data_IF_717729372439
#
_entry.id   IF_717729372439
#
_cell.length_a   1.000
_cell.length_b   1.000
_cell.length_c   1.000
_cell.angle_alpha   90.00
_cell.angle_beta   90.00
_cell.angle_gamma   90.00
#
_symmetry.space_group_name_H-M   'P 1'
#
loop_
_entity.id
_entity.type
_entity.pdbx_description
1 polymer ?
#
# COMPACT_ATOMS: atom_id res chain seq x y z
N UNK A 1 16.11 9.91 -10.27
CA UNK A 1 17.63 9.67 -10.48
C UNK A 1 17.53 8.88 -9.15
N UNK A 2 16.91 9.06 -7.67
CA UNK A 2 17.55 8.38 -6.55
C UNK A 2 16.92 7.21 -6.44
N UNK A 3 15.38 7.15 -6.68
CA UNK A 3 14.35 5.99 -6.76
C UNK A 3 14.56 4.87 -7.46
N UNK A 4 14.56 5.53 -8.93
CA UNK A 4 15.40 4.41 -9.94
C UNK A 4 16.75 3.88 -9.93
N UNK A 5 17.50 4.01 -9.36
CA UNK A 5 18.69 3.37 -8.78
C UNK A 5 19.05 2.88 -7.42
N UNK A 6 17.48 3.02 -6.40
CA UNK A 6 17.80 2.06 -5.34
C UNK A 6 17.55 0.72 -5.51
N UNK A 7 18.22 -0.29 -4.91
CA UNK A 7 18.63 -1.60 -4.64
C UNK A 7 17.05 -2.25 -4.82
N UNK A 8 16.75 -3.46 -5.27
CA UNK A 8 15.26 -4.55 -4.33
C UNK A 8 15.31 -4.08 -3.42
N UNK A 9 15.96 -4.59 -2.78
CA UNK A 9 15.82 -4.30 -1.27
C UNK A 9 15.00 -3.02 0.07
N UNK A 10 16.13 -2.27 -1.18
CA UNK A 10 15.60 -0.79 -0.83
C UNK A 10 14.10 0.11 -0.93
N UNK A 11 13.76 -0.67 -2.30
CA UNK A 11 12.80 -0.28 -2.31
C UNK A 11 11.33 -1.07 -1.69
N UNK A 12 11.59 -2.17 -1.51
CA UNK A 12 10.83 -3.36 -0.71
C UNK A 12 10.62 -2.66 0.71
N UNK A 13 11.82 -2.27 1.21
CA UNK A 13 12.00 -1.72 2.73
C UNK A 13 10.94 -0.63 2.86
N UNK A 14 11.16 0.01 1.71
CA UNK A 14 10.99 1.54 1.61
C UNK A 14 9.08 1.63 1.40
N UNK A 15 8.53 0.27 0.61
CA UNK A 15 7.37 -0.04 0.45
C UNK A 15 6.21 -0.80 1.67
N UNK A 16 7.50 -1.28 2.59
CA UNK A 16 6.87 -2.04 3.62
C UNK A 16 6.43 -0.77 5.02
N UNK A 17 7.66 0.25 5.12
CA UNK A 17 7.84 1.42 5.61
C UNK A 17 6.11 1.84 5.72
N UNK A 18 6.15 2.19 3.85
CA UNK A 18 4.71 2.89 3.72
C UNK A 18 3.61 2.28 3.87
N UNK A 19 3.32 0.82 3.85
CA UNK A 19 2.53 0.12 4.27
C UNK A 19 1.86 0.21 6.06
N UNK A 20 2.97 0.19 6.37
CA UNK A 20 2.77 0.45 8.14
C UNK A 20 2.61 2.38 8.19
N UNK A 21 2.77 2.67 7.74
CA UNK A 21 2.30 4.17 8.01
C UNK A 21 0.72 4.51 7.12
N UNK A 22 0.58 3.86 6.17
CA UNK A 22 -1.07 3.91 6.15
C UNK A 22 -2.04 3.00 6.26
N UNK A 23 -1.39 1.86 7.24
CA UNK A 23 -1.96 0.91 8.53
C UNK A 23 -2.37 1.81 9.99
N UNK A 24 -1.16 2.81 9.97
CA UNK A 24 -1.58 3.54 11.13
C UNK A 24 -2.57 4.75 11.17
N UNK A 25 -2.82 5.28 9.78
CA UNK A 25 -3.74 6.15 9.18
C UNK A 25 -4.74 5.55 8.65
N UNK A 26 -5.36 4.06 8.80
CA UNK A 26 -6.00 3.43 8.25
C UNK A 26 -7.60 4.31 8.32
N UNK A 27 -7.92 4.29 9.44
CA UNK A 27 -9.15 5.60 9.95
C UNK A 27 -9.09 6.96 9.25
N UNK A 28 -8.23 7.37 9.36
CA UNK A 28 -8.44 8.68 8.63
C UNK A 28 -8.96 9.09 7.07
N UNK A 29 -8.34 7.37 6.36
CA UNK A 29 -8.28 7.25 5.06
C UNK A 29 -9.42 6.75 4.70
N UNK A 30 -10.32 6.27 5.61
CA UNK A 30 -11.51 5.67 5.74
C UNK A 30 -12.44 6.36 5.39
N UNK A 31 -12.70 7.44 6.55
CA UNK A 31 -13.24 8.69 6.49
C UNK A 31 -12.97 10.05 5.64
N UNK A 32 -11.93 9.92 5.30
CA UNK A 32 -11.64 10.78 3.87
C UNK A 32 -12.44 10.27 2.66
N UNK A 33 -11.95 8.91 2.47
CA UNK A 33 -12.71 8.32 1.28
C UNK A 33 -14.02 8.57 1.57
N UNK A 34 -14.94 7.90 2.40
CA UNK A 34 -16.16 7.96 2.49
C UNK A 34 -16.79 9.71 2.17
N UNK A 35 -16.40 10.64 2.83
CA UNK A 35 -16.24 11.67 2.47
C UNK A 35 -16.77 12.14 1.41
N UNK A 36 -15.19 11.73 0.35
CA UNK A 36 -14.81 12.25 -0.75
C UNK A 36 -15.83 11.23 -1.76
N UNK A 37 -15.99 10.42 -1.40
CA UNK A 37 -16.87 9.26 -2.40
C UNK A 37 -18.04 8.72 -2.61
N UNK A 38 -18.85 9.20 -0.95
CA UNK A 38 -19.93 9.46 -0.39
C UNK A 38 -20.43 7.38 -0.28
N UNK A 39 -19.84 6.55 -0.56
CA UNK A 39 -19.59 5.57 0.24
C UNK A 39 -19.55 4.85 1.32
N UNK A 40 -20.80 4.39 2.10
CA UNK A 40 -20.69 3.64 3.17
C UNK A 40 -19.48 3.12 3.93
N UNK A 41 -19.04 4.23 4.97
CA UNK A 41 -18.19 4.02 5.98
C UNK A 41 -17.53 2.38 6.43
N UNK A 42 -18.89 1.78 6.42
CA UNK A 42 -18.36 0.37 6.51
C UNK A 42 -17.59 -0.39 5.44
N UNK A 43 -18.04 0.08 4.15
CA UNK A 43 -17.05 -0.40 2.89
C UNK A 43 -15.77 0.28 2.72
N UNK A 44 -15.25 0.77 3.24
CA UNK A 44 -14.08 1.71 3.16
C UNK A 44 -13.30 1.08 4.07
N UNK A 45 -13.80 1.59 5.53
CA UNK A 45 -13.05 0.60 6.94
C UNK A 45 -12.81 -0.79 6.74
N UNK A 46 -13.86 -1.46 5.75
CA UNK A 46 -13.45 -3.33 6.09
C UNK A 46 -12.91 -3.90 4.58
N UNK A 47 -13.09 -2.82 3.86
CA UNK A 47 -12.71 -3.45 2.56
C UNK A 47 -11.70 -2.18 1.62
N UNK A 48 -11.84 -1.00 1.47
CA UNK A 48 -11.09 -0.76 0.37
C UNK A 48 -9.54 -0.38 1.01
N UNK A 49 -9.79 0.47 2.57
CA UNK A 49 -7.87 0.85 2.81
C UNK A 49 -7.32 -0.46 3.41
N UNK A 50 -8.10 -1.80 3.65
CA UNK A 50 -7.17 -2.91 4.05
C UNK A 50 -7.00 -3.42 3.34
N UNK A 51 -7.72 -3.16 2.16
CA UNK A 51 -7.01 -3.71 1.05
C UNK A 51 -5.90 -2.79 -0.13
N UNK A 52 -5.96 -2.18 0.38
CA UNK A 52 -4.66 -1.11 0.11
C UNK A 52 -3.35 -1.25 0.71
N UNK A 53 -3.51 -1.31 2.15
CA UNK A 53 -2.58 -2.18 2.86
C UNK A 53 -2.49 -3.05 2.35
N UNK A 54 -2.56 -4.46 2.38
CA UNK A 54 -2.43 -5.97 1.94
C UNK A 54 -1.89 -5.71 0.71
N UNK A 55 -2.34 -5.14 -0.31
CA UNK A 55 -1.96 -4.93 -2.06
C UNK A 55 -0.18 -4.27 -1.71
N UNK A 56 -0.43 -3.09 -1.06
CA UNK A 56 0.71 -2.32 -0.64
C UNK A 56 1.97 -3.19 -0.21
N UNK A 57 1.68 -4.02 0.74
CA UNK A 57 2.41 -5.21 1.71
C UNK A 57 2.86 -6.23 0.37
N UNK A 58 1.93 -6.66 -0.56
CA UNK A 58 2.08 -7.79 -1.58
C UNK A 58 3.11 -7.39 -2.65
N UNK A 59 2.92 -6.05 -3.01
CA UNK A 59 3.66 -5.82 -4.11
C UNK A 59 5.30 -4.91 -3.04
N UNK A 60 5.51 -4.37 -2.10
CA UNK A 60 6.54 -4.45 -1.23
C UNK A 60 7.35 -6.20 -1.25
N UNK A 61 6.97 -6.68 -1.12
CA UNK A 61 7.22 -7.95 -1.34
C UNK A 61 7.61 -8.43 -2.78
N UNK A 62 6.98 -8.22 -3.81
CA UNK A 62 7.63 -8.22 -5.42
C UNK A 62 9.15 -7.54 -5.58
N UNK A 63 8.93 -6.33 -5.03
CA UNK A 63 10.17 -5.25 -5.27
C UNK A 63 10.91 -5.79 -4.56
N UNK A 64 11.06 -6.81 -3.77
CA UNK A 64 12.37 -7.61 -3.43
C UNK A 64 12.93 -8.73 -4.54
N UNK A 65 12.56 -8.97 -5.74
CA UNK A 65 12.51 -10.05 -6.20
C UNK A 65 12.78 -9.54 -7.99
N UNK A 66 13.56 -9.58 -8.00
CA UNK A 66 14.26 -8.85 -9.69
C UNK A 66 13.91 -9.67 -10.95
N UNK A 67 13.56 -11.09 -10.59
CA UNK A 67 13.06 -11.78 -11.72
C UNK A 67 11.48 -11.54 -12.16
N UNK A 68 11.70 -10.96 -13.33
CA UNK A 68 10.70 -11.02 -14.27
C UNK A 68 9.80 -12.32 -14.44
N UNK A 69 9.24 -13.25 -13.44
CA UNK A 69 8.28 -13.73 -13.78
C UNK A 69 6.85 -13.61 -14.17
N UNK A 70 7.00 -13.11 -16.14
CA UNK A 70 5.95 -13.15 -16.74
C UNK A 70 5.55 -14.24 -16.55
N UNK A 71 3.92 -13.87 -16.16
CA UNK A 71 2.85 -15.52 -15.77
C UNK A 71 2.54 -15.98 -17.54
#
# INVERSE_FOLDING_TARGET
PAWSGATPGERSDALHRFATVLAERAEDFAQAESLQCGKPIKLSREFDVPGTVDNTVFFAGAARHLEGRAA
#
